data_IF_368835258671
#
_entry.id   IF_368835258671
#
_cell.length_a   1.000
_cell.length_b   1.000
_cell.length_c   1.000
_cell.angle_alpha   90.00
_cell.angle_beta   90.00
_cell.angle_gamma   90.00
#
_symmetry.space_group_name_H-M   'P 1'
#
loop_
_entity.id
_entity.type
_entity.pdbx_description
1 polymer ?
#
# COMPACT_ATOMS: atom_id res chain seq x y z
N UNK A 1 29.53 -96.30 64.40
CA UNK A 1 29.16 -95.20 64.57
C UNK A 1 28.78 -94.33 63.15
N UNK A 2 27.74 -94.74 62.25
CA UNK A 2 27.40 -94.12 60.92
C UNK A 2 26.11 -93.41 61.04
N UNK A 3 26.31 -91.52 60.77
CA UNK A 3 25.72 -90.78 60.29
C UNK A 3 24.92 -90.52 59.42
N UNK A 4 23.85 -90.81 59.36
CA UNK A 4 23.14 -90.76 58.07
C UNK A 4 22.87 -89.37 57.34
N UNK A 5 23.56 -88.90 56.10
CA UNK A 5 23.47 -87.67 55.74
C UNK A 5 21.95 -87.46 55.27
N UNK A 6 21.35 -86.62 55.46
CA UNK A 6 20.04 -86.14 55.16
C UNK A 6 19.48 -85.84 53.50
N UNK A 7 18.95 -86.64 53.05
CA UNK A 7 18.42 -86.36 51.56
C UNK A 7 17.75 -84.86 51.58
N UNK A 8 17.77 -83.71 52.66
CA UNK A 8 16.67 -82.54 52.31
C UNK A 8 18.25 -81.68 51.00
N UNK A 9 19.37 -81.80 51.95
CA UNK A 9 19.98 -81.05 51.38
C UNK A 9 20.27 -81.29 50.05
N UNK A 10 20.24 -82.26 49.04
CA UNK A 10 20.83 -82.48 47.66
C UNK A 10 19.42 -81.73 46.86
N UNK A 11 18.24 -81.63 47.45
CA UNK A 11 17.65 -81.16 46.88
C UNK A 11 16.84 -79.31 46.49
N UNK A 12 17.73 -78.69 47.61
CA UNK A 12 18.30 -77.51 47.49
C UNK A 12 18.79 -76.99 47.36
N UNK A 13 20.35 -77.84 46.78
CA UNK A 13 21.04 -77.75 45.93
C UNK A 13 20.82 -77.31 44.16
N UNK A 14 19.62 -78.34 43.98
CA UNK A 14 19.33 -78.84 42.82
C UNK A 14 18.53 -77.22 42.12
N UNK A 15 17.83 -76.76 42.83
CA UNK A 15 17.02 -75.72 42.51
C UNK A 15 17.56 -74.80 42.54
N UNK A 16 18.63 -74.43 42.48
CA UNK A 16 19.15 -72.99 42.73
C UNK A 16 20.15 -72.87 41.11
N UNK A 17 20.17 -74.10 40.56
CA UNK A 17 21.46 -74.33 39.21
C UNK A 17 20.09 -74.01 37.72
N UNK A 18 18.73 -73.63 38.52
CA UNK A 18 17.80 -73.85 36.97
C UNK A 18 17.19 -72.30 36.86
N UNK A 19 17.93 -71.20 37.54
CA UNK A 19 17.50 -69.39 36.88
C UNK A 19 18.47 -68.75 36.80
N UNK A 20 18.92 -68.44 36.00
CA UNK A 20 19.31 -66.85 35.32
C UNK A 20 19.29 -67.14 33.71
N UNK A 21 18.17 -67.59 33.23
CA UNK A 21 18.28 -66.99 31.78
C UNK A 21 18.09 -65.74 31.78
N UNK A 22 18.94 -65.07 30.65
CA UNK A 22 19.06 -63.16 31.31
C UNK A 22 17.57 -63.34 30.21
N UNK A 23 16.76 -62.31 31.08
CA UNK A 23 16.02 -61.54 30.40
C UNK A 23 16.15 -60.29 28.86
N UNK A 24 15.62 -60.74 28.17
CA UNK A 24 16.19 -59.82 26.89
C UNK A 24 15.66 -58.35 27.70
N UNK A 25 16.04 -57.48 27.57
CA UNK A 25 16.17 -56.31 27.72
C UNK A 25 15.36 -55.59 26.38
N UNK A 26 14.15 -54.84 27.10
CA UNK A 26 13.58 -54.49 26.07
C UNK A 26 14.03 -53.53 25.07
N UNK A 27 14.47 -53.47 24.01
CA UNK A 27 14.94 -52.80 23.05
C UNK A 27 14.02 -51.33 22.95
N UNK A 28 14.60 -50.38 23.52
CA UNK A 28 13.81 -49.27 23.35
C UNK A 28 14.06 -48.75 21.75
N UNK A 29 12.63 -49.13 21.20
CA UNK A 29 12.44 -48.51 19.90
C UNK A 29 12.03 -47.02 19.84
N UNK A 30 13.09 -46.21 19.80
CA UNK A 30 12.60 -44.84 19.66
C UNK A 30 12.33 -45.11 18.11
N UNK A 31 10.28 -44.80 18.87
CA UNK A 31 9.20 -44.11 18.29
C UNK A 31 10.19 -42.89 17.13
N UNK A 32 9.93 -43.09 15.84
CA UNK A 32 9.79 -41.76 15.00
C UNK A 32 9.31 -41.26 15.52
N UNK A 33 8.97 -39.53 15.45
CA UNK A 33 8.18 -38.93 15.60
C UNK A 33 7.20 -39.04 14.27
N UNK A 34 6.06 -39.85 14.80
CA UNK A 34 4.22 -40.03 13.63
C UNK A 34 4.18 -38.67 13.44
N UNK A 35 4.71 -37.94 12.70
CA UNK A 35 3.94 -36.36 12.78
C UNK A 35 2.31 -36.92 11.63
N UNK A 36 1.14 -36.72 12.56
CA UNK A 36 -0.17 -36.71 12.57
C UNK A 36 -0.57 -36.41 11.13
N UNK A 37 -1.20 -36.75 10.33
CA UNK A 37 -1.37 -36.30 8.93
C UNK A 37 -1.83 -34.68 8.86
N UNK A 38 -2.80 -34.23 10.34
CA UNK A 38 -3.42 -33.15 10.61
C UNK A 38 -2.16 -32.48 10.84
N UNK A 39 -1.14 -32.74 11.41
CA UNK A 39 -0.06 -31.46 11.67
C UNK A 39 0.24 -31.15 10.03
N UNK A 40 0.93 -32.08 9.66
CA UNK A 40 1.41 -32.00 8.20
C UNK A 40 0.53 -31.16 7.29
N UNK A 41 -0.79 -31.67 7.04
CA UNK A 41 -2.27 -30.85 7.05
C UNK A 41 -2.22 -28.77 6.99
N UNK A 42 -1.77 -28.90 8.37
CA UNK A 42 -1.60 -27.63 8.89
C UNK A 42 -0.81 -26.68 8.37
N UNK A 43 0.65 -27.72 8.48
CA UNK A 43 1.97 -27.07 8.43
C UNK A 43 1.97 -26.64 6.99
N UNK A 44 1.53 -27.64 6.39
CA UNK A 44 1.18 -27.35 4.78
C UNK A 44 0.60 -25.84 4.04
N UNK A 45 -0.72 -25.73 4.93
CA UNK A 45 -1.53 -24.62 5.05
C UNK A 45 -1.13 -23.45 5.17
N UNK A 46 -0.27 -23.80 6.31
CA UNK A 46 0.13 -22.27 6.60
C UNK A 46 1.40 -21.57 5.93
N UNK A 47 2.48 -22.26 5.60
CA UNK A 47 2.83 -22.26 4.06
C UNK A 47 2.83 -21.51 2.93
N UNK A 48 1.42 -22.71 2.52
CA UNK A 48 1.08 -22.07 1.51
C UNK A 48 0.05 -20.22 1.89
N UNK A 49 -0.33 -20.19 2.96
CA UNK A 49 -0.91 -19.06 3.36
C UNK A 49 0.27 -17.80 3.34
N UNK A 50 1.32 -18.29 3.61
CA UNK A 50 2.47 -17.49 3.52
C UNK A 50 3.04 -17.51 1.99
N UNK A 51 3.48 -18.23 1.43
CA UNK A 51 4.07 -18.02 0.23
C UNK A 51 3.25 -17.87 -0.92
N UNK A 52 2.36 -17.87 -1.24
CA UNK A 52 1.22 -17.48 -2.28
C UNK A 52 1.22 -16.24 -1.97
N UNK A 53 0.65 -15.06 -1.08
CA UNK A 53 0.29 -14.00 -1.27
C UNK A 53 1.86 -12.86 -1.25
N UNK A 54 3.25 -13.94 -0.84
CA UNK A 54 4.00 -13.64 -0.96
C UNK A 54 4.53 -13.45 -2.61
N UNK A 55 4.22 -14.78 -3.28
CA UNK A 55 4.85 -15.43 -4.96
C UNK A 55 3.74 -14.06 -5.26
N UNK A 56 2.32 -13.99 -5.24
CA UNK A 56 1.89 -13.02 -5.78
C UNK A 56 2.27 -11.05 -5.61
N UNK A 57 2.98 -10.97 -4.39
CA UNK A 57 3.99 -10.08 -4.71
C UNK A 57 4.89 -9.55 -5.24
N UNK A 58 5.66 -10.67 -5.48
CA UNK A 58 7.03 -10.80 -6.12
C UNK A 58 6.81 -10.98 -7.67
N UNK A 59 5.27 -11.54 -8.64
CA UNK A 59 4.79 -11.49 -9.74
C UNK A 59 3.56 -10.68 -10.37
N UNK A 60 3.99 -9.98 -8.82
CA UNK A 60 2.49 -8.60 -9.64
C UNK A 60 3.43 -7.13 -10.15
N UNK A 61 4.69 -7.35 -10.05
CA UNK A 61 5.66 -6.43 -10.51
C UNK A 61 6.04 -7.04 -12.46
N UNK A 62 5.19 -8.05 -12.70
CA UNK A 62 5.72 -8.55 -14.05
C UNK A 62 5.18 -7.53 -15.14
N UNK A 63 4.27 -6.66 -14.77
CA UNK A 63 3.20 -5.65 -15.85
C UNK A 63 4.60 -5.08 -16.89
N UNK A 64 4.64 -4.56 -17.76
CA UNK A 64 5.40 -3.95 -18.72
C UNK A 64 4.74 -2.58 -18.61
N UNK A 65 5.22 -1.78 -17.70
CA UNK A 65 5.17 -0.35 -17.09
C UNK A 65 5.43 0.36 -18.54
N UNK A 66 6.24 0.07 -19.81
CA UNK A 66 6.34 0.80 -20.66
C UNK A 66 5.32 0.84 -21.29
N UNK A 67 4.03 -0.01 -21.47
CA UNK A 67 3.06 -0.31 -22.62
C UNK A 67 1.70 0.15 -21.53
N UNK A 68 1.38 1.11 -20.86
CA UNK A 68 0.18 1.26 -20.15
C UNK A 68 -1.31 0.46 -21.06
N UNK A 69 -1.17 0.57 -22.77
CA UNK A 69 -1.85 0.00 -23.44
C UNK A 69 -2.31 -1.44 -23.47
N UNK A 70 -1.46 -2.25 -22.96
CA UNK A 70 -1.84 -2.98 -22.55
C UNK A 70 -2.71 -3.52 -21.55
N UNK A 71 -2.52 -2.65 -20.48
CA UNK A 71 -3.84 -2.33 -19.17
C UNK A 71 -4.94 -1.67 -19.94
N UNK A 72 -5.25 -1.45 -20.82
CA UNK A 72 -6.50 -0.72 -21.37
C UNK A 72 -6.38 0.80 -21.65
N UNK A 73 -5.38 1.50 -21.02
CA UNK A 73 -4.89 2.81 -21.02
C UNK A 73 -3.99 2.87 -22.68
N UNK A 74 -5.03 3.03 -23.05
CA UNK A 74 -4.71 3.31 -25.05
C UNK A 74 -4.36 5.10 -25.43
N UNK A 75 -4.42 5.68 -24.24
CA UNK A 75 -4.11 7.25 -24.43
C UNK A 75 -3.36 7.69 -23.23
N UNK A 76 -2.52 6.99 -23.00
CA UNK A 76 -1.43 7.02 -22.16
C UNK A 76 -0.32 7.18 -22.31
N UNK A 77 0.71 7.84 -21.97
CA UNK A 77 2.10 7.64 -22.40
C UNK A 77 2.79 6.89 -21.14
N UNK A 78 3.90 6.60 -20.84
CA UNK A 78 5.23 6.28 -20.41
C UNK A 78 6.37 7.14 -20.62
N UNK A 79 6.79 7.65 -19.47
CA UNK A 79 7.99 8.83 -19.56
C UNK A 79 8.75 8.46 -18.56
N UNK A 80 9.73 9.29 -18.22
CA UNK A 80 10.31 9.11 -16.72
C UNK A 80 11.13 10.67 -16.71
N UNK A 81 11.20 10.85 -15.10
CA UNK A 81 11.95 11.84 -14.93
C UNK A 81 13.04 12.00 -14.02
N UNK A 82 14.07 12.74 -14.22
CA UNK A 82 15.27 12.63 -13.36
C UNK A 82 14.41 14.13 -12.20
N UNK A 83 14.70 13.18 -11.10
CA UNK A 83 14.26 13.70 -9.65
C UNK A 83 15.34 14.64 -8.96
N UNK A 84 16.23 13.65 -8.72
CA UNK A 84 18.11 14.33 -8.26
C UNK A 84 18.81 13.38 -9.04
N UNK A 85 20.28 13.45 -9.05
CA UNK A 85 21.08 12.94 -9.50
C UNK A 85 21.20 11.23 -8.96
N UNK A 86 21.25 10.64 -9.82
CA UNK A 86 20.90 8.66 -9.71
C UNK A 86 19.68 8.70 -9.80
N UNK A 87 18.35 9.45 -9.62
CA UNK A 87 17.46 9.26 -9.48
C UNK A 87 16.04 9.55 -10.36
N UNK A 88 15.09 8.48 -10.84
CA UNK A 88 14.63 8.37 -12.04
C UNK A 88 13.10 7.76 -11.47
N UNK A 89 12.11 8.80 -11.76
CA UNK A 89 10.70 8.58 -11.71
C UNK A 89 10.00 8.08 -12.62
N UNK A 90 9.40 6.84 -12.65
CA UNK A 90 8.42 6.94 -13.79
C UNK A 90 7.27 7.15 -13.70
N UNK A 91 6.62 8.31 -15.15
CA UNK A 91 5.28 8.40 -14.93
C UNK A 91 4.49 7.92 -15.87
N UNK A 92 3.35 7.87 -15.59
CA UNK A 92 1.69 7.68 -16.80
C UNK A 92 1.48 9.22 -16.82
N UNK A 93 0.95 9.64 -18.00
CA UNK A 93 0.42 10.31 -18.44
C UNK A 93 -0.78 9.98 -19.41
N UNK A 94 -2.23 9.96 -18.76
CA UNK A 94 -3.51 9.85 -19.02
C UNK A 94 -3.78 11.17 -19.53
N UNK A 95 -4.11 11.19 -21.32
CA UNK A 95 -5.01 12.73 -21.61
C UNK A 95 -6.42 11.99 -21.11
N UNK A 96 -7.31 13.42 -21.16
CA UNK A 96 -8.66 13.44 -21.36
C UNK A 96 -9.66 12.48 -22.37
N UNK A 97 -10.23 11.67 -22.20
CA UNK A 97 -11.02 10.64 -23.15
C UNK A 97 -11.35 11.07 -24.37
N UNK A 98 -12.01 12.82 -24.61
CA UNK A 98 -12.22 13.02 -26.08
C UNK A 98 -11.07 13.04 -26.96
N UNK A 99 -9.70 13.11 -26.27
CA UNK A 99 -8.75 13.47 -27.04
C UNK A 99 -8.10 12.42 -27.01
N UNK A 100 -8.68 10.71 -26.95
CA UNK A 100 -8.01 9.66 -27.24
C UNK A 100 -7.14 9.30 -28.71
N UNK A 101 -8.08 9.62 -29.70
CA UNK A 101 -7.29 9.59 -31.44
C UNK A 101 -7.18 10.41 -31.66
N UNK A 102 -6.46 11.96 -31.18
CA UNK A 102 -5.41 12.85 -31.52
C UNK A 102 -4.05 12.16 -30.87
N UNK A 103 -4.20 11.57 -29.29
CA UNK A 103 -3.28 10.93 -28.76
C UNK A 103 -2.45 9.77 -28.87
N UNK A 104 -3.30 8.97 -30.21
CA UNK A 104 -2.65 7.49 -30.78
C UNK A 104 -1.68 7.54 -31.73
N UNK A 105 -0.26 7.21 -31.13
CA UNK A 105 1.08 6.99 -31.73
C UNK A 105 1.80 8.69 -31.79
N UNK A 106 1.44 9.39 -30.38
CA UNK A 106 1.83 10.60 -29.76
C UNK A 106 3.32 9.94 -29.20
N UNK A 107 4.42 11.42 -29.40
CA UNK A 107 5.42 11.18 -28.66
C UNK A 107 5.34 12.37 -27.16
N UNK A 108 6.78 12.15 -26.27
CA UNK A 108 6.47 12.60 -25.19
C UNK A 108 6.19 14.08 -25.22
N UNK A 109 6.43 14.76 -26.10
CA UNK A 109 6.50 16.12 -26.46
C UNK A 109 4.78 16.76 -26.76
N UNK A 110 4.19 15.98 -27.23
CA UNK A 110 2.91 16.10 -27.69
C UNK A 110 1.99 15.56 -26.13
N UNK A 111 2.26 15.16 -25.44
CA UNK A 111 1.68 14.97 -24.33
C UNK A 111 2.39 16.15 -23.41
N UNK A 112 3.26 16.24 -23.15
CA UNK A 112 3.86 17.65 -22.57
C UNK A 112 2.91 19.10 -23.26
N UNK A 113 2.82 19.21 -24.23
CA UNK A 113 1.94 20.65 -24.57
C UNK A 113 0.57 20.37 -24.53
N UNK A 114 -0.06 19.15 -24.45
CA UNK A 114 -1.49 18.85 -23.99
C UNK A 114 -1.76 19.69 -22.62
N UNK A 115 -0.91 19.41 -21.72
CA UNK A 115 -0.81 19.76 -20.41
C UNK A 115 -1.25 21.37 -20.19
N UNK A 116 -0.95 22.32 -21.27
CA UNK A 116 -1.67 23.77 -21.41
C UNK A 116 -3.19 23.96 -22.22
N UNK A 117 -3.86 22.59 -22.69
CA UNK A 117 -4.86 22.30 -23.02
C UNK A 117 -6.08 23.31 -22.34
N UNK A 118 -6.10 24.04 -21.31
CA UNK A 118 -6.92 24.39 -20.18
C UNK A 118 -7.37 23.17 -19.18
N UNK A 119 -7.55 22.02 -19.69
CA UNK A 119 -8.12 21.18 -18.82
C UNK A 119 -7.52 21.35 -17.12
N UNK A 120 -8.30 20.72 -16.28
CA UNK A 120 -7.49 20.47 -15.34
C UNK A 120 -6.90 19.25 -15.41
N UNK A 121 -5.75 19.11 -14.62
CA UNK A 121 -4.83 17.84 -14.17
C UNK A 121 -4.42 17.94 -12.57
N UNK A 122 -4.65 16.40 -12.81
CA UNK A 122 -4.80 15.56 -11.39
C UNK A 122 -3.27 14.87 -11.29
N UNK A 123 -2.23 15.49 -10.45
CA UNK A 123 -1.34 14.93 -9.72
C UNK A 123 -1.58 13.11 -9.12
N UNK A 124 -1.43 12.01 -9.47
CA UNK A 124 -2.39 10.59 -7.94
C UNK A 124 -0.78 10.59 -8.02
N UNK A 125 -0.81 10.44 -6.10
CA UNK A 125 0.32 10.03 -5.27
C UNK A 125 -0.34 8.51 -4.64
N UNK A 126 0.46 7.55 -5.00
CA UNK A 126 -0.41 5.99 -4.35
C UNK A 126 -0.11 5.48 -3.39
N UNK A 127 -0.41 4.72 -3.00
CA UNK A 127 -0.27 4.41 -1.77
C UNK A 127 1.28 3.40 -1.52
N UNK A 128 1.23 2.74 -0.04
CA UNK A 128 2.51 1.87 0.14
C UNK A 128 2.94 0.76 -0.63
N UNK A 129 2.10 -0.11 -1.43
CA UNK A 129 2.35 -1.05 -2.25
C UNK A 129 1.80 -1.30 -3.81
N UNK A 130 3.03 -1.76 -4.43
CA UNK A 130 2.60 -1.89 -5.55
C UNK A 130 2.87 -1.06 -6.86
N UNK A 131 2.68 -0.64 -7.87
CA UNK A 131 3.29 0.24 -8.92
C UNK A 131 2.02 1.05 -9.41
N UNK A 132 2.54 2.37 -10.70
CA UNK A 132 0.86 2.62 -11.50
C UNK A 132 0.43 1.54 -11.67
N UNK A 133 0.50 0.39 -11.97
CA UNK A 133 -0.39 -0.07 -13.24
C UNK A 133 -1.46 -0.88 -12.26
N UNK A 134 -1.45 -0.77 -10.62
CA UNK A 134 -2.01 -1.59 -9.82
C UNK A 134 -3.98 -1.17 -10.20
N UNK A 135 -4.55 -2.02 -10.00
CA UNK A 135 -5.54 -1.98 -10.74
C UNK A 135 -6.98 -0.63 -10.06
N UNK A 136 -6.61 -0.37 -9.11
CA UNK A 136 -7.50 1.20 -8.09
C UNK A 136 -6.52 2.39 -8.97
N UNK A 137 -5.26 2.70 -9.01
CA UNK A 137 -4.84 3.67 -9.71
C UNK A 137 -5.34 3.27 -11.18
N UNK A 138 -5.21 2.52 -11.72
CA UNK A 138 -5.73 2.65 -13.64
C UNK A 138 -6.98 3.15 -13.26
N UNK A 139 -7.69 2.86 -12.26
CA UNK A 139 -9.52 2.79 -12.31
C UNK A 139 -9.44 4.49 -11.94
N UNK A 140 -9.07 5.12 -11.19
CA UNK A 140 -8.60 6.41 -10.84
C UNK A 140 -8.57 7.69 -12.58
N UNK A 141 -7.34 6.83 -12.60
CA UNK A 141 -6.89 7.25 -14.12
C UNK A 141 -8.05 7.72 -15.11
N UNK A 142 -8.62 6.24 -14.65
CA UNK A 142 -9.77 6.41 -16.10
C UNK A 142 -10.94 7.35 -15.84
N UNK A 143 -11.39 7.24 -14.67
CA UNK A 143 -12.55 8.45 -14.00
C UNK A 143 -11.68 9.62 -14.83
N UNK A 144 -10.64 10.27 -13.86
CA UNK A 144 -10.47 11.48 -14.76
C UNK A 144 -10.65 11.90 -15.75
N UNK A 145 -9.58 10.82 -16.69
CA UNK A 145 -9.65 10.94 -18.19
C UNK A 145 -11.25 11.08 -18.86
N UNK A 146 -11.92 10.41 -18.28
CA UNK A 146 -13.82 9.94 -18.49
C UNK A 146 -14.34 11.70 -18.33
N UNK A 147 -13.66 12.14 -17.10
CA UNK A 147 -14.49 13.83 -16.81
C UNK A 147 -13.51 14.78 -17.76
N UNK A 148 -12.30 14.97 -18.43
CA UNK A 148 -12.34 15.23 -19.04
C UNK A 148 -10.56 16.21 -18.80
N UNK A 149 -10.45 15.12 -17.40
CA UNK A 149 -8.95 15.76 -16.89
C UNK A 149 -7.81 14.47 -17.32
N UNK A 150 -6.93 15.93 -17.39
CA UNK A 150 -5.40 14.73 -17.26
C UNK A 150 -5.36 14.05 -16.16
N UNK A 151 -4.59 12.82 -16.17
CA UNK A 151 -3.53 12.12 -14.82
C UNK A 151 -2.55 11.72 -15.13
N UNK A 152 -1.58 12.29 -14.33
CA UNK A 152 -0.26 11.96 -13.95
C UNK A 152 -0.21 11.11 -12.79
N UNK A 153 0.05 9.71 -13.16
CA UNK A 153 0.67 8.57 -11.99
C UNK A 153 1.72 8.32 -11.89
N UNK A 154 2.73 8.76 -10.77
CA UNK A 154 4.10 8.11 -10.59
C UNK A 154 4.00 7.50 -9.80
N UNK A 155 5.09 6.69 -10.05
CA UNK A 155 5.96 5.51 -9.01
C UNK A 155 7.16 6.66 -8.45
N UNK A 156 6.91 6.82 -7.48
CA UNK A 156 7.81 7.61 -6.39
C UNK A 156 8.92 6.81 -6.72
N UNK A 157 10.93 7.21 -5.96
CA UNK A 157 12.01 6.26 -6.06
C UNK A 157 11.31 5.23 -5.06
N UNK A 158 12.58 3.85 -5.43
CA UNK A 158 12.00 2.33 -4.85
C UNK A 158 11.05 2.07 -4.88
N UNK A 159 9.79 2.48 -5.72
CA UNK A 159 8.56 1.77 -6.39
C UNK A 159 8.53 1.51 -8.15
N UNK A 160 7.66 0.21 -7.86
CA UNK A 160 7.74 0.06 -9.63
C UNK A 160 9.09 -0.15 -10.17
N UNK A 161 9.27 0.25 -11.51
CA UNK A 161 10.72 0.14 -12.15
C UNK A 161 11.61 2.16 -11.70
N UNK A 162 10.95 2.58 -10.79
CA UNK A 162 11.64 4.11 -10.34
C UNK A 162 13.00 3.30 -9.85
N UNK A 163 14.04 4.15 -9.83
CA UNK A 163 15.89 3.96 -8.93
C UNK A 163 15.49 4.61 -7.92
N UNK A 164 16.53 4.31 -6.64
CA UNK A 164 16.71 5.21 -5.47
C UNK A 164 15.58 4.47 -4.35
N UNK A 165 15.92 4.71 -2.99
CA UNK A 165 15.52 4.48 -1.94
C UNK A 165 14.21 5.28 -1.29
N UNK A 166 12.95 4.77 -0.96
CA UNK A 166 12.38 5.23 -0.45
C UNK A 166 12.02 5.85 0.79
N UNK A 167 12.71 6.87 1.18
CA UNK A 167 12.66 7.54 2.06
C UNK A 167 11.28 9.22 2.33
N UNK A 168 11.08 9.54 3.39
CA UNK A 168 10.18 10.53 3.16
C UNK A 168 10.42 11.95 2.85
N UNK A 169 11.76 12.46 2.38
CA UNK A 169 12.24 13.50 1.72
C UNK A 169 12.19 13.34 0.93
N UNK A 170 12.50 11.79 0.46
CA UNK A 170 12.83 11.94 -1.29
C UNK A 170 11.58 11.82 -1.93
N UNK A 171 10.93 10.97 -1.71
CA UNK A 171 9.23 10.96 -1.78
C UNK A 171 8.58 12.27 -2.18
N UNK A 172 8.49 13.08 -1.18
CA UNK A 172 8.41 14.73 -1.10
C UNK A 172 8.88 15.02 -2.22
N UNK A 173 10.13 15.12 -2.59
CA UNK A 173 10.85 15.56 -3.35
C UNK A 173 10.31 15.16 -4.53
N UNK A 174 10.52 14.06 -5.02
CA UNK A 174 9.86 13.19 -6.33
C UNK A 174 8.91 14.02 -6.42
N UNK A 175 7.37 14.13 -5.35
CA UNK A 175 5.96 14.74 -5.79
C UNK A 175 6.00 16.24 -6.10
N UNK A 176 7.66 17.25 -5.15
CA UNK A 176 7.49 18.28 -5.77
C UNK A 176 8.01 18.72 -6.99
N UNK A 177 9.16 17.62 -7.24
CA UNK A 177 9.41 17.90 -8.98
C UNK A 177 8.58 17.43 -9.91
N UNK A 178 7.66 16.31 -10.08
CA UNK A 178 6.28 16.28 -10.96
C UNK A 178 5.56 17.43 -10.69
N UNK A 179 4.75 18.15 -9.59
CA UNK A 179 4.30 19.52 -9.24
C UNK A 179 4.94 20.43 -10.28
N UNK A 180 6.75 20.56 -10.13
CA UNK A 180 6.92 21.72 -10.81
C UNK A 180 7.12 21.52 -12.43
N UNK A 181 7.37 20.82 -12.55
CA UNK A 181 7.12 19.65 -14.03
C UNK A 181 6.20 20.27 -14.82
N UNK A 182 4.78 19.86 -13.86
CA UNK A 182 3.42 19.76 -14.74
C UNK A 182 3.29 21.67 -14.42
N UNK A 183 3.90 21.85 -13.50
CA UNK A 183 3.16 23.44 -13.73
C UNK A 183 3.83 24.13 -14.58
N UNK A 184 4.89 23.89 -15.32
CA UNK A 184 5.75 24.92 -16.32
C UNK A 184 4.82 23.97 -17.48
N UNK A 185 3.72 23.48 -17.68
CA UNK A 185 3.26 23.28 -18.69
C UNK A 185 2.06 23.50 -18.76
N UNK A 186 1.51 23.73 -17.16
CA UNK A 186 -0.41 23.75 -17.32
C UNK A 186 -0.47 24.83 -17.80
N UNK A 187 0.16 26.01 -18.29
CA UNK A 187 -0.51 27.21 -18.33
C UNK A 187 -1.39 27.45 -17.62
N UNK A 188 -2.71 27.56 -17.91
CA UNK A 188 -4.58 28.49 -17.16
C UNK A 188 -4.87 26.86 -16.68
N UNK A 189 -4.25 25.66 -16.93
CA UNK A 189 -5.21 24.64 -16.36
C UNK A 189 -5.08 24.61 -14.35
N UNK A 190 -5.76 24.11 -13.94
CA UNK A 190 -5.57 23.58 -12.55
C UNK A 190 -4.94 22.85 -12.62
N UNK A 191 -4.43 23.04 -11.18
CA UNK A 191 -3.06 21.56 -10.97
C UNK A 191 -3.83 21.30 -9.56
N UNK A 192 -4.55 20.05 -9.65
CA UNK A 192 -5.13 19.45 -8.31
C UNK A 192 -4.11 18.02 -8.10
N UNK A 193 -4.10 17.70 -7.29
CA UNK A 193 -3.49 16.31 -6.19
C UNK A 193 -4.43 15.59 -5.53
N UNK A 194 -3.92 13.74 -5.81
CA UNK A 194 -4.85 13.14 -5.22
C UNK A 194 -4.12 11.80 -4.59
N UNK A 195 -3.77 11.86 -3.30
CA UNK A 195 -3.24 11.22 -2.10
C UNK A 195 -3.93 10.40 -1.70
N UNK A 196 -4.07 8.97 -1.97
CA UNK A 196 -3.89 7.78 -1.58
C UNK A 196 -3.01 7.15 -0.20
N UNK A 197 -3.64 6.57 1.06
CA UNK A 197 -2.89 6.02 1.87
C UNK A 197 -1.63 6.82 2.07
N UNK A 198 -0.74 6.12 1.49
CA UNK A 198 1.14 6.81 1.88
C UNK A 198 0.84 8.05 1.35
N UNK A 199 0.45 7.99 -0.28
CA UNK A 199 0.29 9.33 -0.99
C UNK A 199 -0.34 10.40 -0.14
N UNK A 200 -1.19 10.21 0.47
CA UNK A 200 -1.81 11.06 1.43
C UNK A 200 -0.89 12.04 2.25
N UNK A 201 -0.22 11.29 2.98
CA UNK A 201 1.08 11.68 3.12
C UNK A 201 1.82 12.67 2.90
N UNK A 202 2.51 12.11 1.88
CA UNK A 202 3.37 12.97 0.18
C UNK A 202 2.75 13.64 -0.10
N UNK A 203 0.99 14.24 -0.24
CA UNK A 203 0.67 15.05 -0.72
C UNK A 203 0.28 16.26 0.31
N UNK A 204 0.44 16.09 1.95
CA UNK A 204 0.26 16.99 2.53
C UNK A 204 2.19 17.50 3.17
N UNK A 205 2.68 16.91 2.51
CA UNK A 205 4.13 17.29 3.16
C UNK A 205 4.71 18.25 1.79
N UNK A 206 4.01 17.27 0.88
CA UNK A 206 4.09 18.52 -0.85
C UNK A 206 3.74 19.80 -0.65
N UNK A 207 2.47 19.98 0.03
CA UNK A 207 1.63 21.12 0.07
C UNK A 207 2.37 21.97 0.96
N UNK A 208 2.80 21.59 2.03
CA UNK A 208 3.55 22.51 2.93
C UNK A 208 4.82 23.12 2.36
N UNK A 209 5.41 21.62 1.54
CA UNK A 209 6.78 22.59 0.85
C UNK A 209 6.71 23.68 -0.19
N UNK A 210 5.62 23.44 -0.72
CA UNK A 210 5.10 24.53 -2.07
C UNK A 210 4.77 26.04 -1.49
N UNK A 211 4.20 25.45 -0.45
CA UNK A 211 3.68 26.57 0.16
C UNK A 211 4.86 27.62 0.53
N UNK A 212 5.83 26.92 1.39
CA UNK A 212 7.00 27.50 1.49
C UNK A 212 8.27 28.43 0.55
N UNK A 213 7.41 27.76 -0.76
CA UNK A 213 8.39 28.81 -2.11
C UNK A 213 7.26 29.59 -2.84
N UNK A 214 5.93 29.54 -2.05
CA UNK A 214 5.23 30.57 -2.80
C UNK A 214 4.23 29.87 -3.90
N UNK A 215 4.07 28.73 -3.92
CA UNK A 215 2.90 27.80 -4.51
C UNK A 215 2.34 27.13 -3.94
N UNK A 216 1.28 26.19 -4.67
CA UNK A 216 0.27 25.70 -4.16
C UNK A 216 -0.35 25.13 -5.14
N UNK A 217 -1.37 23.71 -4.61
CA UNK A 217 -2.16 22.93 -5.44
C UNK A 217 -3.38 23.69 -5.41
N UNK A 218 -3.74 24.14 -6.41
CA UNK A 218 -5.64 24.51 -6.85
C UNK A 218 -6.70 23.73 -6.12
N UNK A 219 -6.57 22.27 -5.97
CA UNK A 219 -7.34 21.29 -5.60
C UNK A 219 -6.41 20.50 -4.50
N UNK A 220 -7.21 19.74 -3.31
CA UNK A 220 -6.29 18.55 -2.52
C UNK A 220 -7.61 17.62 -2.49
N UNK A 221 -7.37 16.29 -2.82
CA UNK A 221 -8.17 15.22 -2.45
C UNK A 221 -7.39 14.43 -1.77
N UNK A 222 -7.77 13.64 -0.47
CA UNK A 222 -7.05 12.42 0.62
C UNK A 222 -8.09 11.39 0.49
N UNK A 223 -7.44 10.23 0.24
CA UNK A 223 -8.41 9.27 0.12
C UNK A 223 -7.68 7.94 1.16
N UNK A 224 -8.17 7.34 2.09
CA UNK A 224 -7.68 6.20 2.78
C UNK A 224 -7.02 7.18 4.07
N UNK A 225 -6.71 8.37 3.97
CA UNK A 225 -5.51 9.43 4.92
C UNK A 225 -5.57 8.76 6.15
N UNK A 226 -3.97 9.07 6.60
CA UNK A 226 -3.98 8.92 7.86
C UNK A 226 -3.09 9.56 8.26
N UNK A 227 -3.23 10.09 9.86
CA UNK A 227 -2.68 11.12 10.50
C UNK A 227 -1.18 11.68 11.21
N UNK A 228 -1.00 10.20 11.13
CA UNK A 228 0.69 10.02 11.10
C UNK A 228 1.35 8.80 10.51
N UNK A 229 2.35 8.29 10.31
CA UNK A 229 2.79 7.08 9.70
C UNK A 229 3.03 6.14 10.79
N UNK A 230 3.53 6.90 12.00
CA UNK A 230 3.38 6.18 13.46
C UNK A 230 2.06 5.61 14.01
N UNK A 231 0.67 6.73 13.70
CA UNK A 231 0.26 6.33 14.16
C UNK A 231 -0.72 4.93 13.55
N UNK A 232 -0.95 5.04 12.12
CA UNK A 232 -0.88 4.03 10.99
C UNK A 232 -0.18 2.63 11.00
N UNK A 233 1.11 2.70 11.41
CA UNK A 233 1.79 1.88 11.96
C UNK A 233 1.05 1.18 13.13
N UNK A 234 1.12 1.60 14.31
CA UNK A 234 0.19 1.05 15.75
C UNK A 234 -1.11 0.54 15.00
N UNK A 235 -1.82 1.17 14.83
CA UNK A 235 -3.21 0.96 14.15
C UNK A 235 -3.34 -0.37 13.34
N UNK A 236 -2.25 -0.54 12.98
CA UNK A 236 -2.17 -1.88 11.56
C UNK A 236 -1.93 -2.89 12.78
N UNK A 237 -0.95 -3.15 13.41
CA UNK A 237 0.13 -3.40 14.47
C UNK A 237 -1.23 -4.38 15.49
N UNK A 238 -1.89 -3.50 16.24
CA UNK A 238 -3.16 -3.74 17.13
C UNK A 238 -4.29 -4.20 16.40
N UNK A 239 -4.42 -4.56 14.98
CA UNK A 239 -5.40 -5.45 14.70
C UNK A 239 -5.53 -6.59 14.66
N UNK A 240 -6.20 -7.52 15.40
CA UNK A 240 -6.14 -9.12 15.63
C UNK A 240 -5.45 -9.95 14.43
N UNK A 241 -6.35 -9.53 13.15
CA UNK A 241 -6.02 -10.00 12.02
C UNK A 241 -4.09 -9.79 11.50
N UNK A 242 -3.62 -8.54 11.35
CA UNK A 242 -2.32 -8.48 11.29
C UNK A 242 -1.70 -8.69 12.08
N UNK A 243 -2.34 -8.83 13.40
CA UNK A 243 -0.97 -9.71 14.72
C UNK A 243 -0.40 -10.77 14.48
N UNK A 244 -1.02 -11.92 13.74
CA UNK A 244 -0.71 -12.89 12.99
C UNK A 244 -0.02 -13.15 11.43
N UNK A 245 -0.30 -11.83 10.64
CA UNK A 245 1.06 -11.76 9.93
C UNK A 245 2.44 -11.04 10.43
N UNK A 246 2.24 -10.40 11.37
CA UNK A 246 3.02 -10.01 11.83
C UNK A 246 4.27 -10.88 12.22
N UNK A 247 4.41 -12.07 12.83
CA UNK A 247 4.89 -13.09 12.72
C UNK A 247 5.78 -13.51 11.76
N UNK A 248 5.83 -13.51 10.49
CA UNK A 248 6.23 -13.60 9.52
C UNK A 248 7.48 -12.67 9.44
N UNK A 249 8.88 -13.06 9.63
CA UNK A 249 9.91 -12.31 9.20
C UNK A 249 9.93 -11.27 7.76
N UNK A 250 9.52 -12.24 6.67
CA UNK A 250 9.10 -11.12 5.47
C UNK A 250 8.31 -10.37 4.88
N UNK A 251 7.10 -10.67 6.12
CA UNK A 251 5.97 -9.20 5.99
C UNK A 251 6.96 -8.56 6.99
N UNK A 252 7.72 -8.26 7.73
CA UNK A 252 8.21 -7.49 8.76
C UNK A 252 9.26 -6.91 7.71
N UNK A 253 9.62 -7.45 6.90
CA UNK A 253 10.87 -6.97 6.21
C UNK A 253 10.80 -5.87 4.71
N UNK A 254 9.44 -6.37 4.30
CA UNK A 254 8.67 -6.48 3.12
C UNK A 254 8.21 -4.84 2.88
N UNK A 255 6.99 -4.73 4.26
CA UNK A 255 5.86 -4.37 4.44
C UNK A 255 6.52 -2.61 5.67
N UNK A 256 7.13 -3.73 6.39
CA UNK A 256 7.05 -2.51 8.33
C UNK A 256 8.55 -1.98 8.07
N UNK A 257 9.96 -2.74 7.76
CA UNK A 257 11.32 -2.33 7.65
C UNK A 257 11.55 -1.11 6.51
N UNK A 258 10.97 -1.21 5.68
CA UNK A 258 11.15 0.24 4.83
C UNK A 258 10.36 1.29 5.67
N UNK A 259 9.09 1.13 6.42
CA UNK A 259 8.43 2.06 6.86
C UNK A 259 9.42 2.56 8.35
N UNK A 260 10.15 1.25 8.72
CA UNK A 260 10.18 1.81 9.97
C UNK A 260 11.80 2.56 10.21
N UNK A 261 12.55 1.59 9.20
CA UNK A 261 14.34 2.13 9.42
C UNK A 261 14.22 3.63 8.23
N UNK A 262 12.99 3.90 7.56
CA UNK A 262 13.29 5.42 6.76
C UNK A 262 12.57 6.13 7.56
N UNK A 263 12.16 6.55 8.61
CA UNK A 263 11.31 7.37 9.49
C UNK A 263 10.10 7.96 8.59
N UNK A 264 9.83 7.03 8.30
CA UNK A 264 8.19 7.53 7.39
C UNK A 264 7.32 7.72 7.81
N UNK A 265 7.29 9.44 9.16
CA UNK A 265 6.51 9.49 9.70
C UNK A 265 4.96 10.44 9.25
N UNK A 266 4.90 11.25 8.25
CA UNK A 266 4.29 11.73 7.99
C UNK A 266 3.15 12.85 8.55
N UNK A 267 3.73 13.63 8.83
CA UNK A 267 2.19 14.39 10.01
C UNK A 267 1.91 15.06 9.24
N UNK A 268 0.70 14.37 8.74
CA UNK A 268 -0.68 15.04 8.19
C UNK A 268 -1.18 16.00 8.95
N UNK A 269 -1.39 15.32 10.41
CA UNK A 269 -2.02 16.31 11.57
C UNK A 269 -1.93 17.80 11.56
N UNK A 270 -0.51 17.94 11.51
CA UNK A 270 0.41 19.42 11.72
C UNK A 270 0.92 19.57 10.22
N UNK A 271 0.37 19.07 9.11
CA UNK A 271 0.57 19.78 8.38
C UNK A 271 -0.92 20.22 7.40
N UNK A 272 -1.73 19.48 7.59
CA UNK A 272 -3.49 20.25 7.66
C UNK A 272 -3.32 21.93 8.24
N UNK A 273 -2.60 21.80 9.70
CA UNK A 273 -3.09 23.15 10.17
C UNK A 273 -2.85 24.05 9.23
N UNK A 274 -1.58 24.03 8.47
CA UNK A 274 -1.01 25.28 7.67
C UNK A 274 -1.43 24.94 5.70
N UNK A 275 -2.04 24.33 5.87
CA UNK A 275 -2.71 24.03 4.06
C UNK A 275 -4.09 25.07 4.40
N UNK A 276 -3.78 25.77 3.32
CA UNK A 276 -4.97 26.65 3.30
C UNK A 276 -6.02 25.98 1.34
N UNK A 277 -5.50 25.19 0.55
CA UNK A 277 -6.19 24.87 -0.21
C UNK A 277 -7.06 24.34 0.02
N UNK A 278 -8.28 24.49 -0.64
CA UNK A 278 -9.33 23.30 -0.58
C UNK A 278 -9.41 21.94 -0.86
N UNK A 279 -9.90 21.41 0.23
CA UNK A 279 -9.77 19.72 0.51
C UNK A 279 -10.86 19.20 0.54
N UNK A 280 -10.62 17.96 -0.04
CA UNK A 280 -12.01 16.94 -0.57
C UNK A 280 -11.45 15.60 0.53
N UNK A 281 -12.25 14.79 1.45
CA UNK A 281 -11.76 13.80 1.91
C UNK A 281 -13.07 12.47 1.83
N UNK A 282 -12.09 11.70 1.12
CA UNK A 282 -12.88 10.28 0.17
C UNK A 282 -12.60 9.17 1.68
N UNK A 283 -13.27 8.35 1.89
CA UNK A 283 -13.17 7.40 2.92
C UNK A 283 -14.23 6.66 3.06
N UNK A 284 -13.68 5.10 2.80
CA UNK A 284 -14.94 4.32 3.01
C UNK A 284 -15.25 3.70 4.30
N UNK A 285 -16.29 3.69 5.01
CA UNK A 285 -16.72 3.06 6.34
C UNK A 285 -16.31 1.71 7.07
N UNK A 286 -15.98 0.81 5.97
CA UNK A 286 -15.07 -0.77 5.54
C UNK A 286 -14.03 -0.40 5.52
N UNK A 287 -13.21 0.26 5.44
CA UNK A 287 -11.77 0.71 5.32
C UNK A 287 -11.28 -0.09 7.05
N UNK A 288 -10.40 -1.15 6.02
CA UNK A 288 -9.90 -2.36 7.68
C UNK A 288 -8.61 -1.87 8.06
N UNK A 289 -7.60 -0.86 6.87
CA UNK A 289 -6.87 -0.50 7.12
C UNK A 289 -6.26 1.23 8.31
N UNK A 290 -7.37 1.72 7.75
CA UNK A 290 -7.58 3.58 8.53
C UNK A 290 -9.00 3.33 8.86
N UNK A 291 -9.16 3.48 10.39
CA UNK A 291 -10.83 3.70 11.15
C UNK A 291 -11.09 5.08 10.21
N UNK A 292 -12.42 4.66 10.05
CA UNK A 292 -13.32 5.79 9.67
C UNK A 292 -12.87 7.22 10.61
N UNK A 293 -12.86 7.45 11.51
CA UNK A 293 -12.69 7.98 13.24
C UNK A 293 -11.36 8.58 12.61
N UNK A 294 -10.52 8.40 11.81
CA UNK A 294 -9.02 8.69 11.32
C UNK A 294 -9.57 9.93 10.52
N UNK A 295 -10.71 9.74 9.62
CA UNK A 295 -10.84 10.87 8.78
C UNK A 295 -11.91 11.63 8.98
N UNK A 296 -12.50 11.71 9.88
CA UNK A 296 -13.11 12.32 10.85
C UNK A 296 -12.31 13.43 11.55
N UNK A 297 -11.21 13.21 12.10
CA UNK A 297 -10.44 13.74 12.18
C UNK A 297 -9.29 14.58 11.56
N UNK A 298 -9.12 13.79 10.45
CA UNK A 298 -8.24 14.68 9.88
C UNK A 298 -9.29 15.66 9.28
N UNK A 299 -10.24 15.53 8.82
CA UNK A 299 -11.66 16.74 8.72
C UNK A 299 -11.38 17.76 9.92
N UNK A 300 -11.53 17.41 10.82
CA UNK A 300 -11.88 18.28 11.89
C UNK A 300 -10.48 19.46 12.00
N UNK A 301 -9.59 18.65 12.01
CA UNK A 301 -8.17 19.41 11.85
C UNK A 301 -8.09 20.60 10.38
N UNK A 302 -8.41 19.74 9.32
CA UNK A 302 -8.32 21.22 8.39
C UNK A 302 -9.48 21.38 8.28
N UNK A 303 -10.66 21.33 8.89
CA UNK A 303 -11.49 22.61 8.56
C UNK A 303 -11.22 23.47 10.03
N UNK A 304 -10.88 23.23 10.77
CA UNK A 304 -10.98 24.26 11.93
C UNK A 304 -9.39 24.93 11.37
N UNK A 305 -8.45 24.37 10.94
CA UNK A 305 -7.58 25.46 10.38
C UNK A 305 -8.12 25.86 9.11
N UNK A 306 -8.61 26.23 7.87
CA UNK A 306 -9.24 26.63 6.76
C UNK A 306 -10.64 27.99 7.58
N UNK A 307 -10.99 27.54 8.88
CA UNK A 307 -12.26 28.55 9.33
C UNK A 307 -13.14 28.79 8.30
N UNK A 308 -13.02 27.31 7.38
CA UNK A 308 -14.71 27.50 6.26
C UNK A 308 -15.32 26.03 6.04
N UNK A 309 -16.20 25.92 6.14
CA UNK A 309 -17.37 24.85 5.80
C UNK A 309 -17.19 24.48 4.46
N UNK A 310 -16.73 25.34 3.14
CA UNK A 310 -17.34 25.42 2.32
C UNK A 310 -15.62 25.01 1.35
N UNK A 311 -14.54 24.69 2.10
CA UNK A 311 -13.32 24.72 1.23
C UNK A 311 -12.74 23.39 2.02
N UNK A 312 -13.52 22.95 3.10
CA UNK A 312 -12.96 20.98 3.25
C UNK A 312 -14.52 20.41 3.40
N UNK A 313 -13.94 19.59 3.05
CA UNK A 313 -15.59 18.14 2.43
C UNK A 313 -15.29 16.54 3.19
N UNK A 314 -15.78 16.30 3.68
CA UNK A 314 -15.68 14.59 4.15
C UNK A 314 -16.61 14.22 3.37
N UNK A 315 -16.44 12.86 2.36
CA UNK A 315 -17.36 12.00 1.90
C UNK A 315 -17.34 11.01 2.15
N UNK A 316 -18.06 10.24 3.25
CA UNK A 316 -18.07 8.86 3.26
C UNK A 316 -18.85 8.37 2.61
N UNK A 317 -18.22 6.72 2.41
CA UNK A 317 -18.98 5.83 1.77
C UNK A 317 -19.15 4.53 2.00
N UNK A 318 -20.44 4.32 2.23
CA UNK A 318 -21.01 3.02 2.91
C UNK A 318 -20.54 2.10 2.48
N UNK A 319 -20.17 1.41 3.67
CA UNK A 319 -19.43 0.41 4.31
C UNK A 319 -20.01 -0.89 3.64
N UNK A 320 -21.56 -0.58 3.16
CA UNK A 320 -22.29 -2.03 2.46
C UNK A 320 -21.85 -2.33 1.54
N UNK A 321 -20.76 -1.50 0.53
CA UNK A 321 -20.43 -1.53 -0.64
C UNK A 321 -19.18 -2.66 -1.07
N UNK A 322 -18.70 -2.67 0.45
CA UNK A 322 -16.97 -3.34 -0.01
C UNK A 322 -16.35 -3.10 -0.25
N UNK A 323 -16.13 -1.96 -0.26
CA UNK A 323 -14.80 -0.72 -0.84
C UNK A 323 -13.70 -1.02 -0.61
N UNK A 324 -13.50 -1.34 1.13
CA UNK A 324 -12.44 -1.30 2.19
C UNK A 324 -11.43 -0.25 1.98
N UNK A 325 -9.97 -0.39 1.53
CA UNK A 325 -9.13 0.67 1.46
C UNK A 325 -9.01 1.03 0.29
N UNK A 326 -9.22 0.67 -0.66
CA UNK A 326 -8.54 0.60 -2.23
C UNK A 326 -9.80 0.29 -3.15
N UNK A 327 -10.85 0.48 -2.90
CA UNK A 327 -12.13 -0.09 -3.98
C UNK A 327 -12.91 1.20 -3.90
N UNK A 328 -12.68 2.71 -4.18
CA UNK A 328 -13.52 3.65 -3.97
C UNK A 328 -13.67 4.03 -5.62
N UNK A 329 -12.89 4.25 -6.27
CA UNK A 329 -12.74 4.01 -7.74
C UNK A 329 -14.07 3.13 -8.66
N UNK A 330 -14.51 2.34 -7.89
CA UNK A 330 -15.74 1.67 -8.21
C UNK A 330 -16.92 2.01 -7.91
N UNK A 331 -17.27 3.18 -6.90
CA UNK A 331 -17.97 4.00 -7.17
C UNK A 331 -18.78 4.67 -7.77
N UNK A 332 -20.38 4.46 -8.32
CA UNK A 332 -20.97 4.84 -9.23
C UNK A 332 -21.00 6.55 -9.54
N UNK A 333 -20.72 7.05 -8.27
CA UNK A 333 -21.09 8.26 -7.95
C UNK A 333 -19.99 9.25 -7.85
N UNK A 334 -18.75 8.62 -7.84
CA UNK A 334 -17.90 9.32 -7.56
C UNK A 334 -16.98 10.15 -8.82
N UNK A 335 -17.02 9.88 -9.32
CA UNK A 335 -16.88 10.80 -10.82
C UNK A 335 -17.84 12.45 -10.85
N UNK A 336 -18.88 12.35 -10.84
CA UNK A 336 -19.87 13.37 -9.88
C UNK A 336 -19.37 14.05 -8.77
N UNK A 337 -18.90 13.34 -7.84
CA UNK A 337 -18.65 14.07 -6.38
C UNK A 337 -16.95 14.64 -6.97
N UNK A 338 -16.31 13.98 -7.77
CA UNK A 338 -14.53 14.90 -8.24
C UNK A 338 -15.27 15.70 -9.15
N UNK A 339 -16.00 15.70 -10.17
CA UNK A 339 -16.61 16.44 -11.00
C UNK A 339 -16.97 17.90 -10.67
N UNK A 340 -18.02 18.21 -8.91
CA UNK A 340 -18.40 18.79 -8.59
C UNK A 340 -17.12 19.60 -7.31
N UNK A 341 -16.64 19.28 -6.78
CA UNK A 341 -15.44 19.38 -6.05
C UNK A 341 -14.44 20.43 -7.69
N UNK A 342 -14.18 19.94 -8.03
CA UNK A 342 -12.93 20.86 -9.45
C UNK A 342 -13.77 21.54 -9.86
N UNK A 343 -15.41 21.47 -10.00
CA UNK A 343 -15.93 23.45 -10.63
C UNK A 343 -16.09 24.18 -9.33
N UNK A 344 -15.81 23.11 -7.93
CA UNK A 344 -15.98 24.52 -6.83
C UNK A 344 -14.78 25.11 -6.42
N UNK A 345 -13.72 24.35 -7.09
CA UNK A 345 -12.60 25.66 -7.16
C UNK A 345 -12.34 27.03 -8.32
N UNK A 346 -12.99 26.61 -9.12
CA UNK A 346 -13.24 27.88 -9.91
C UNK A 346 -15.16 28.89 -9.84
N UNK A 347 -15.40 28.65 -8.57
CA UNK A 347 -16.34 29.49 -8.46
C UNK A 347 -15.62 30.59 -7.44
#
# INVERSE_FOLDING_TARGET
MKRRVDKSERKFQAARHQQSSPTPRPKHVRASPQWSWAKIGLISLLILGATIPFLLHVFSDIDDLSRPSDLGLNHTINFYLKTEEGVRVGVWHTVPEHRWKEAQGKNVEWYEKALGDGSPIFIYLHGNTGNRSAPHRIGVANILSALGYHALVMDYRGFGDSTGEPTEPGLTTDAIYLYNWVKKRSGNSLVCVWGHSLGSGVTTNTAVKLLEQGEKFDGIILEGAFLSGRVAANQVFEHPFTWYYWKFPYIQFYLFNPMKNNNLDFPTDKNLEKIRTPIMILHSEDDHLVPMSVAQEIYRIAKKAQNSDERVKLVPFDGKHGYLHNGLYRDPALPNIVREFVQSLTA
#
